data_IF_773085265498
#
_entry.id   IF_773085265498
#
_cell.length_a   1.000
_cell.length_b   1.000
_cell.length_c   1.000
_cell.angle_alpha   90.00
_cell.angle_beta   90.00
_cell.angle_gamma   90.00
#
_symmetry.space_group_name_H-M   'P 1'
#
loop_
_entity.id
_entity.type
_entity.pdbx_description
1 polymer ?
#
# COMPACT_ATOMS: atom_id res chain seq x y z
N UNK A 1 21.84 32.28 -27.25
CA UNK A 1 21.52 30.30 -27.17
C UNK A 1 19.93 30.52 -27.52
N UNK A 2 19.50 29.88 -28.28
CA UNK A 2 17.73 29.40 -28.58
C UNK A 2 17.45 29.00 -27.73
N UNK A 3 16.55 28.92 -26.69
CA UNK A 3 16.26 28.34 -26.05
C UNK A 3 14.82 27.32 -26.60
N UNK A 4 15.57 25.80 -26.46
CA UNK A 4 14.62 24.76 -27.20
C UNK A 4 13.48 24.30 -26.83
N UNK A 5 13.31 24.91 -25.90
CA UNK A 5 11.90 24.62 -24.93
C UNK A 5 10.84 26.25 -25.64
N UNK A 6 9.54 25.76 -26.16
CA UNK A 6 8.95 27.37 -26.52
C UNK A 6 8.40 28.24 -25.34
N UNK A 7 8.19 28.96 -25.22
CA UNK A 7 7.85 29.49 -24.07
C UNK A 7 6.67 29.76 -23.28
N UNK A 8 5.41 29.14 -23.99
CA UNK A 8 4.10 28.99 -23.88
C UNK A 8 3.98 27.17 -23.15
N UNK A 9 5.26 26.50 -23.62
CA UNK A 9 5.34 25.68 -23.07
C UNK A 9 5.97 25.69 -21.48
N UNK A 10 6.87 26.33 -21.33
CA UNK A 10 7.60 26.96 -20.09
C UNK A 10 6.66 27.53 -19.32
N UNK A 11 5.40 28.17 -19.24
CA UNK A 11 4.76 28.98 -18.88
C UNK A 11 3.34 28.03 -17.90
N UNK A 12 3.22 27.16 -19.25
CA UNK A 12 2.06 26.35 -18.73
C UNK A 12 2.91 25.16 -17.74
N UNK A 13 3.92 24.51 -18.07
CA UNK A 13 4.99 23.94 -17.16
C UNK A 13 4.99 24.51 -15.87
N UNK A 14 4.78 25.88 -15.15
CA UNK A 14 5.73 26.66 -14.19
C UNK A 14 4.69 26.85 -13.50
N UNK A 15 3.14 26.87 -14.12
CA UNK A 15 2.03 27.00 -13.39
C UNK A 15 1.26 25.63 -12.76
N UNK A 16 1.60 24.96 -13.37
CA UNK A 16 0.97 23.49 -13.44
C UNK A 16 1.76 22.43 -12.91
N UNK A 17 3.12 22.70 -12.87
CA UNK A 17 3.96 21.57 -12.46
C UNK A 17 3.33 20.54 -10.91
N UNK A 18 3.35 21.28 -10.19
CA UNK A 18 3.48 20.68 -8.89
C UNK A 18 2.11 20.38 -8.87
N UNK A 19 0.65 21.01 -9.05
CA UNK A 19 -0.65 20.98 -8.44
C UNK A 19 -1.08 19.84 -10.15
N UNK A 20 -0.43 19.65 -11.35
CA UNK A 20 -0.64 18.08 -11.97
C UNK A 20 -0.15 17.03 -11.55
N UNK A 21 1.22 17.22 -10.68
CA UNK A 21 1.90 15.92 -10.24
C UNK A 21 0.77 15.48 -8.95
N UNK A 22 0.70 16.34 -8.62
CA UNK A 22 -0.58 15.69 -7.29
C UNK A 22 -2.12 15.46 -8.06
N UNK A 23 -2.27 15.96 -8.76
CA UNK A 23 -4.18 15.80 -9.73
C UNK A 23 -3.15 14.18 -10.02
N UNK A 24 -2.03 14.02 -10.81
CA UNK A 24 -2.19 12.97 -11.38
C UNK A 24 -1.75 11.46 -9.99
N UNK A 25 -0.92 12.25 -9.39
CA UNK A 25 -0.76 10.65 -8.48
C UNK A 25 -2.30 10.87 -7.74
N UNK A 26 -3.05 11.50 -7.80
CA UNK A 26 -4.50 11.08 -7.20
C UNK A 26 -4.95 10.40 -7.70
N UNK A 27 -5.02 10.71 -9.06
CA UNK A 27 -5.43 9.79 -10.43
C UNK A 27 -5.20 8.51 -10.07
N UNK A 28 -4.30 7.82 -10.30
CA UNK A 28 -3.35 6.89 -10.18
C UNK A 28 -3.62 6.19 -8.82
N UNK A 29 -3.80 6.73 -7.60
CA UNK A 29 -4.79 6.18 -6.39
C UNK A 29 -6.11 5.32 -7.03
N UNK A 30 -6.63 6.53 -7.39
CA UNK A 30 -8.33 6.17 -7.57
C UNK A 30 -8.05 4.78 -8.77
N UNK A 31 -7.31 4.95 -9.50
CA UNK A 31 -7.65 3.50 -10.50
C UNK A 31 -7.18 2.42 -9.70
N UNK A 32 -6.13 2.52 -8.94
CA UNK A 32 -5.55 1.04 -8.51
C UNK A 32 -6.43 1.00 -7.16
N UNK A 33 -7.21 1.83 -6.80
CA UNK A 33 -8.50 1.37 -5.37
C UNK A 33 -9.91 0.77 -6.04
N UNK A 34 -9.70 0.94 -7.57
CA UNK A 34 -11.74 1.07 -8.17
C UNK A 34 -10.87 -0.40 -8.99
N UNK A 35 -9.96 -0.86 -9.74
CA UNK A 35 -9.95 -1.38 -10.85
C UNK A 35 -8.64 -2.77 -10.12
N UNK A 36 -7.92 -2.28 -8.89
CA UNK A 36 -6.97 -3.17 -8.45
C UNK A 36 -7.82 -4.69 -7.95
N UNK A 37 -9.28 -4.72 -7.12
CA UNK A 37 -9.92 -5.86 -7.00
C UNK A 37 -10.28 -6.27 -8.06
N UNK A 38 -10.53 -5.64 -8.89
CA UNK A 38 -11.06 -6.39 -10.19
C UNK A 38 -10.12 -7.50 -10.95
N UNK A 39 -8.81 -6.95 -10.58
CA UNK A 39 -8.04 -8.26 -10.93
C UNK A 39 -7.92 -9.38 -11.35
N UNK A 40 -8.51 -9.88 -9.74
CA UNK A 40 -8.69 -11.10 -8.93
C UNK A 40 -9.53 -11.98 -9.98
N UNK A 41 -10.70 -11.39 -10.80
CA UNK A 41 -11.79 -12.32 -11.18
C UNK A 41 -11.60 -11.59 -12.91
N UNK A 42 -11.27 -11.04 -13.54
CA UNK A 42 -11.48 -10.29 -14.65
C UNK A 42 -10.02 -11.17 -15.58
N UNK A 43 -10.19 -11.56 -16.85
CA UNK A 43 -9.87 -11.97 -18.23
C UNK A 43 -9.42 -11.03 -18.77
N UNK A 44 -9.93 -9.94 -18.30
CA UNK A 44 -9.95 -8.86 -19.30
C UNK A 44 -7.91 -8.37 -19.42
N UNK A 45 -7.52 -8.09 -20.72
CA UNK A 45 -6.31 -7.94 -20.72
C UNK A 45 -5.85 -5.98 -20.54
N UNK A 46 -6.77 -5.51 -20.77
CA UNK A 46 -6.70 -4.12 -20.71
C UNK A 46 -7.00 -3.80 -19.13
N UNK A 47 -7.74 -3.97 -18.75
CA UNK A 47 -7.53 -4.30 -16.89
C UNK A 47 -6.54 -4.03 -16.54
N UNK A 48 -6.20 -5.62 -16.81
CA UNK A 48 -5.01 -5.98 -16.64
C UNK A 48 -3.44 -4.70 -16.56
N UNK A 49 -3.88 -4.26 -17.83
CA UNK A 49 -2.37 -3.27 -18.45
C UNK A 49 -2.81 -1.98 -17.84
N UNK A 50 -4.08 -1.77 -17.26
CA UNK A 50 -4.16 -0.33 -16.77
C UNK A 50 -3.76 -0.12 -15.37
N UNK A 51 -4.27 -1.34 -14.43
CA UNK A 51 -3.55 -1.46 -13.24
C UNK A 51 -2.00 -1.67 -12.92
N UNK A 52 -1.27 -2.57 -14.35
CA UNK A 52 -0.21 -2.95 -14.33
C UNK A 52 0.55 -1.23 -14.69
N UNK A 53 -0.25 -0.17 -15.51
CA UNK A 53 1.30 1.09 -15.66
C UNK A 53 0.84 1.93 -14.54
N UNK A 54 -0.36 1.82 -14.22
CA UNK A 54 -1.02 2.41 -12.66
C UNK A 54 -0.31 2.26 -11.50
N UNK A 55 0.30 0.85 -11.04
CA UNK A 55 0.94 0.23 -10.07
C UNK A 55 2.56 1.08 -10.54
N UNK A 56 3.11 1.13 -11.75
CA UNK A 56 4.66 1.48 -11.69
C UNK A 56 4.60 2.89 -11.56
N UNK A 57 3.39 3.34 -12.18
CA UNK A 57 3.65 5.32 -12.34
C UNK A 57 3.36 5.79 -10.53
N UNK A 58 2.54 5.01 -10.02
CA UNK A 58 2.17 5.46 -8.51
C UNK A 58 3.29 5.88 -7.44
N UNK A 59 4.54 4.94 -8.00
CA UNK A 59 5.48 5.43 -7.00
C UNK A 59 6.32 6.62 -7.73
N UNK A 60 6.26 6.54 -8.60
CA UNK A 60 7.57 7.39 -9.58
C UNK A 60 6.88 8.62 -9.82
N UNK A 61 5.61 8.54 -9.74
CA UNK A 61 4.87 10.22 -9.91
C UNK A 61 4.84 11.18 -8.35
N UNK A 62 4.99 10.37 -7.49
CA UNK A 62 5.27 10.79 -5.85
C UNK A 62 7.04 11.38 -5.81
N UNK A 63 8.13 10.18 -5.91
CA UNK A 63 9.24 10.52 -5.98
C UNK A 63 9.59 11.98 -6.74
N UNK A 64 8.82 11.97 -7.87
CA UNK A 64 9.49 12.90 -8.65
C UNK A 64 8.51 14.52 -8.26
N UNK A 65 6.89 14.42 -8.05
CA UNK A 65 6.84 15.49 -6.85
C UNK A 65 7.54 16.13 -5.64
N UNK A 66 7.84 15.09 -4.89
CA UNK A 66 8.71 15.57 -4.11
C UNK A 66 10.34 16.36 -4.21
N UNK A 67 10.91 15.62 -5.10
CA UNK A 67 11.69 16.66 -5.60
C UNK A 67 11.59 17.56 -5.91
N UNK A 68 10.24 17.78 -6.82
CA UNK A 68 10.18 19.48 -7.55
C UNK A 68 9.75 20.24 -5.91
N UNK A 69 8.94 19.67 -5.11
CA UNK A 69 8.55 20.86 -4.32
C UNK A 69 9.76 20.74 -3.36
N UNK A 70 11.12 20.00 -3.15
CA UNK A 70 12.16 20.23 -2.44
C UNK A 70 13.16 21.34 -3.40
N UNK A 71 13.56 21.28 -4.92
CA UNK A 71 13.69 22.10 -5.63
C UNK A 71 12.86 23.49 -5.02
N UNK A 72 11.75 23.62 -5.32
CA UNK A 72 10.80 24.51 -4.66
C UNK A 72 10.83 25.23 -3.96
N UNK A 73 10.77 24.09 -2.58
CA UNK A 73 11.27 25.07 -1.33
C UNK A 73 12.96 25.78 -1.03
N UNK A 74 13.80 25.40 -1.73
CA UNK A 74 15.21 25.63 -1.42
C UNK A 74 15.59 27.09 -2.33
N UNK A 75 14.47 26.94 -3.20
CA UNK A 75 14.76 28.39 -4.34
C UNK A 75 14.09 29.72 -3.86
N UNK A 76 13.01 29.59 -2.54
CA UNK A 76 12.90 30.70 -1.75
C UNK A 76 14.04 31.06 -0.83
N UNK A 77 15.63 31.82 -1.05
CA UNK A 77 15.52 32.73 0.16
C UNK A 77 15.13 34.10 -0.65
N UNK A 78 14.94 34.77 1.14
CA UNK A 78 14.59 35.78 1.28
C UNK A 78 13.71 37.15 0.58
N UNK A 79 13.35 37.52 1.01
CA UNK A 79 12.24 38.82 0.92
C UNK A 79 12.04 39.18 -0.70
N UNK A 80 11.65 38.48 -1.54
CA UNK A 80 9.91 39.06 -2.21
C UNK A 80 9.50 38.55 -3.26
N UNK A 81 8.04 38.33 -3.53
CA UNK A 81 7.23 38.07 -4.92
C UNK A 81 6.59 36.78 -4.71
N UNK A 82 7.22 36.37 -3.53
CA UNK A 82 5.92 34.97 -3.66
C UNK A 82 4.66 35.07 -2.03
N UNK A 83 3.81 35.12 -2.58
CA UNK A 83 3.13 34.86 -0.81
C UNK A 83 3.31 33.74 0.09
N UNK A 84 3.47 33.96 1.00
CA UNK A 84 3.95 32.71 2.25
C UNK A 84 3.13 31.52 2.02
N UNK A 85 1.60 31.66 1.91
CA UNK A 85 0.55 30.64 1.38
C UNK A 85 0.82 29.15 0.55
N UNK A 86 1.89 29.70 -0.33
CA UNK A 86 2.23 28.80 -1.44
C UNK A 86 3.38 28.01 -0.86
N UNK A 87 4.15 28.83 0.32
CA UNK A 87 5.12 27.76 0.39
C UNK A 87 4.72 26.91 1.81
N UNK A 88 3.70 27.08 2.79
CA UNK A 88 2.81 26.54 3.73
C UNK A 88 2.36 25.47 2.94
N UNK A 89 1.25 25.66 1.82
CA UNK A 89 1.17 24.66 1.01
C UNK A 89 2.31 23.36 0.73
N UNK A 90 2.76 23.89 0.18
CA UNK A 90 4.37 23.09 -0.62
C UNK A 90 4.94 21.90 0.57
N UNK A 91 4.65 22.63 1.79
CA UNK A 91 5.09 21.59 3.28
C UNK A 91 4.02 20.31 3.78
N UNK A 92 2.59 20.94 2.97
CA UNK A 92 1.54 19.56 3.27
C UNK A 92 1.55 18.54 2.28
N UNK A 93 1.80 19.23 1.02
CA UNK A 93 1.90 18.35 0.10
C UNK A 93 2.79 17.25 -0.03
N UNK A 94 4.02 17.68 0.69
CA UNK A 94 5.01 16.56 1.15
C UNK A 94 4.13 14.98 1.49
N UNK A 95 3.94 15.24 3.27
CA UNK A 95 3.38 14.19 3.37
C UNK A 95 2.04 13.73 2.75
N UNK A 96 1.69 14.44 1.96
CA UNK A 96 0.41 13.98 1.78
C UNK A 96 0.99 12.84 0.58
N UNK A 97 1.80 13.41 -0.56
CA UNK A 97 2.55 12.30 -1.83
C UNK A 97 2.92 11.09 -0.36
N UNK A 98 3.83 11.27 0.17
CA UNK A 98 4.32 10.11 1.10
C UNK A 98 3.29 9.57 1.63
N UNK A 99 1.72 9.76 1.86
CA UNK A 99 0.87 8.55 2.05
C UNK A 99 0.62 8.18 0.55
N UNK A 100 0.66 8.65 -0.20
CA UNK A 100 0.41 7.63 -1.83
C UNK A 100 1.21 6.39 -2.16
N UNK A 101 2.41 6.47 -1.35
CA UNK A 101 3.38 6.02 -1.62
C UNK A 101 2.93 4.40 -0.74
N UNK A 102 2.27 4.77 0.44
CA UNK A 102 1.49 3.67 1.10
C UNK A 102 0.93 2.66 0.32
N UNK A 103 0.30 3.05 -1.12
CA UNK A 103 -0.62 2.30 -1.86
C UNK A 103 -1.73 1.71 -1.37
N UNK A 104 -2.85 1.82 -2.41
CA UNK A 104 -4.03 1.26 -1.59
C UNK A 104 -3.76 -0.12 -0.93
N UNK A 105 -5.04 -0.53 0.00
CA UNK A 105 -4.52 -1.47 0.92
C UNK A 105 -5.29 -3.02 -0.35
N UNK A 106 -5.51 -2.71 -1.64
CA UNK A 106 -6.05 -3.37 -2.89
C UNK A 106 -5.12 -4.30 -3.45
N UNK A 107 -4.14 -3.23 -3.44
CA UNK A 107 -2.48 -3.77 -4.00
C UNK A 107 -1.72 -3.61 -3.18
N UNK A 108 -0.57 -4.43 -3.06
CA UNK A 108 1.01 -4.27 -2.82
C UNK A 108 1.75 -4.30 -3.69
N UNK A 109 1.86 -5.76 -4.15
CA UNK A 109 2.21 -6.01 -5.36
C UNK A 109 2.01 -6.63 -6.28
N UNK A 110 2.43 -6.40 -7.61
CA UNK A 110 1.65 -7.00 -8.60
C UNK A 110 2.31 -7.81 -9.46
N UNK A 111 3.20 -8.74 -9.20
CA UNK A 111 3.84 -9.81 -8.84
C UNK A 111 4.34 -10.30 -7.51
N UNK A 112 4.85 -11.99 -7.39
CA UNK A 112 5.20 -12.59 -6.58
C UNK A 112 6.77 -11.73 -6.02
N UNK A 113 7.35 -11.40 -7.28
CA UNK A 113 8.78 -10.67 -7.31
C UNK A 113 8.81 -9.45 -6.57
N UNK A 114 7.96 -8.85 -6.68
CA UNK A 114 7.83 -7.92 -5.53
C UNK A 114 7.94 -7.66 -4.64
N UNK A 115 7.38 -8.70 -4.01
CA UNK A 115 7.70 -9.19 -2.56
C UNK A 115 9.22 -9.46 -1.85
N UNK A 116 9.73 -9.63 -2.77
CA UNK A 116 10.95 -10.25 -1.81
C UNK A 116 12.07 -8.82 -2.46
N UNK A 117 11.40 -7.50 -2.96
CA UNK A 117 11.81 -6.52 -3.08
C UNK A 117 11.58 -5.08 -2.05
N UNK A 118 11.21 -6.20 -0.69
CA UNK A 118 10.67 -4.82 0.23
C UNK A 118 11.91 -4.40 0.68
N UNK A 119 13.16 -4.83 0.73
CA UNK A 119 14.63 -3.83 1.15
C UNK A 119 14.57 -2.33 0.18
N UNK A 120 13.49 -2.83 -0.98
CA UNK A 120 13.88 -1.72 -1.96
C UNK A 120 12.94 -0.43 -1.20
N UNK A 121 12.06 -0.70 -0.88
CA UNK A 121 10.58 0.01 -0.26
C UNK A 121 11.17 0.68 0.91
N UNK A 122 11.73 -0.14 1.55
CA UNK A 122 12.18 0.56 3.18
C UNK A 122 13.07 1.65 2.86
N UNK A 123 14.05 1.72 1.89
CA UNK A 123 15.18 2.45 1.60
C UNK A 123 14.71 3.51 1.28
N UNK A 124 13.73 3.64 0.31
CA UNK A 124 12.50 4.34 -0.53
C UNK A 124 12.02 5.04 0.47
N UNK A 125 11.62 4.43 1.66
CA UNK A 125 10.58 4.78 3.07
C UNK A 125 11.75 6.47 3.54
N UNK A 126 13.23 5.48 3.98
CA UNK A 126 13.69 6.26 4.43
C UNK A 126 14.22 7.78 3.77
N UNK A 127 14.92 7.21 2.47
CA UNK A 127 14.97 8.95 2.09
C UNK A 127 13.84 9.90 1.77
N UNK A 128 12.84 8.95 1.48
CA UNK A 128 11.51 10.15 1.64
C UNK A 128 10.79 10.33 2.78
N UNK A 129 10.48 10.14 3.73
CA UNK A 129 10.88 10.35 5.53
C UNK A 129 12.01 11.54 5.60
N UNK A 130 13.47 11.69 5.31
CA UNK A 130 14.51 12.23 5.34
C UNK A 130 14.08 13.67 4.38
N UNK A 131 13.60 13.35 3.15
CA UNK A 131 12.95 14.41 2.15
C UNK A 131 12.17 15.16 2.89
N UNK A 132 11.28 14.76 3.68
CA UNK A 132 9.40 15.62 3.97
C UNK A 132 10.02 15.97 4.74
N UNK A 133 10.97 15.47 6.01
CA UNK A 133 11.68 16.39 7.36
C UNK A 133 12.64 17.33 6.46
N UNK A 134 13.31 17.35 5.88
CA UNK A 134 14.23 18.70 4.89
C UNK A 134 13.03 19.61 4.62
N UNK A 135 12.21 19.23 4.08
CA UNK A 135 11.20 20.49 3.55
C UNK A 135 10.32 20.94 4.33
N UNK A 136 10.10 19.77 5.78
CA UNK A 136 9.16 20.32 6.87
C UNK A 136 10.33 21.41 7.31
N UNK A 137 11.61 21.47 7.76
CA UNK A 137 12.52 22.25 8.70
C UNK A 137 12.38 23.53 7.52
N UNK A 138 12.75 23.33 6.38
CA UNK A 138 12.79 25.31 5.11
C UNK A 138 11.50 25.70 5.42
N UNK A 139 10.49 25.05 5.55
CA UNK A 139 8.98 26.02 5.86
C UNK A 139 8.62 25.90 7.38
N UNK A 140 9.66 25.51 8.34
CA UNK A 140 9.35 26.16 9.65
C UNK A 140 9.20 27.60 10.13
N UNK A 141 9.72 28.36 9.62
CA UNK A 141 9.49 29.94 10.11
C UNK A 141 8.43 30.39 9.41
N UNK A 142 7.30 30.46 10.32
CA UNK A 142 5.80 31.26 10.12
C UNK A 142 4.77 30.12 9.51
N UNK A 143 5.03 29.04 9.72
CA UNK A 143 4.16 28.53 8.86
C UNK A 143 2.36 28.19 9.63
N UNK A 144 1.57 28.59 9.08
CA UNK A 144 -0.01 28.23 9.87
C UNK A 144 0.01 26.75 9.49
N UNK A 145 0.12 25.84 8.76
CA UNK A 145 -0.22 24.51 8.76
C UNK A 145 0.65 23.67 9.25
N UNK A 146 1.29 24.19 10.48
CA UNK A 146 2.45 22.77 10.73
C UNK A 146 1.41 21.98 11.44
N UNK A 147 0.56 21.77 11.78
CA UNK A 147 -0.46 21.31 12.47
C UNK A 147 -0.65 19.93 11.82
N UNK A 148 -1.66 20.33 10.55
CA UNK A 148 -1.75 19.09 9.83
C UNK A 148 -0.93 19.10 9.16
N UNK A 149 0.11 19.10 8.95
CA UNK A 149 1.19 18.97 8.18
C UNK A 149 1.75 17.43 8.69
N UNK A 150 2.22 17.67 10.42
CA UNK A 150 2.50 16.48 11.21
C UNK A 150 1.57 15.59 10.93
N UNK A 151 0.53 15.80 11.47
CA UNK A 151 -0.62 14.74 11.54
C UNK A 151 -0.79 13.96 9.73
N UNK A 152 -0.17 14.78 8.76
CA UNK A 152 -1.00 14.11 7.49
C UNK A 152 0.85 13.33 7.44
N UNK A 153 1.85 13.77 7.94
CA UNK A 153 3.64 13.23 8.13
C UNK A 153 3.13 11.78 9.17
N UNK A 154 2.79 11.77 9.75
CA UNK A 154 2.35 10.44 10.80
C UNK A 154 1.35 9.68 9.92
N UNK A 155 0.24 10.15 9.42
CA UNK A 155 -0.52 9.09 8.89
C UNK A 155 0.32 8.63 7.17
N UNK A 156 1.15 9.40 6.46
CA UNK A 156 2.15 8.83 5.55
C UNK A 156 2.76 7.75 5.76
N UNK A 157 3.69 8.11 7.29
CA UNK A 157 4.59 7.13 7.59
C UNK A 157 3.78 5.69 8.02
N UNK A 158 3.15 5.95 8.67
CA UNK A 158 2.04 5.05 8.99
C UNK A 158 1.99 3.91 7.95
N UNK A 159 1.41 4.67 6.78
CA UNK A 159 1.18 3.63 5.68
C UNK A 159 1.38 3.05 4.65
N UNK A 160 2.93 3.88 4.59
CA UNK A 160 3.97 3.28 3.77
C UNK A 160 4.59 2.55 4.95
N UNK A 161 4.96 2.23 6.12
CA UNK A 161 5.13 1.50 7.01
C UNK A 161 4.25 0.17 6.87
N UNK A 162 2.55 0.18 6.79
CA UNK A 162 2.24 -1.12 6.49
C UNK A 162 2.39 -1.38 5.01
N UNK A 163 2.72 -0.60 3.88
CA UNK A 163 3.29 -1.50 2.93
C UNK A 163 4.49 -2.37 2.98
N UNK A 164 5.63 -2.18 3.63
CA UNK A 164 6.50 -2.33 3.67
C UNK A 164 6.44 -3.72 4.38
N UNK A 165 5.41 -3.81 5.83
CA UNK A 165 5.34 -4.76 6.65
C UNK A 165 4.86 -6.07 5.88
N UNK A 166 3.59 -5.41 4.72
CA UNK A 166 2.63 -6.33 3.83
C UNK A 166 3.92 -7.03 2.99
N UNK A 167 3.97 -6.48 2.08
CA UNK A 167 5.54 -6.90 1.32
C UNK A 167 6.55 -7.76 1.91
N UNK A 168 7.15 -7.39 3.20
CA UNK A 168 7.51 -8.19 4.36
C UNK A 168 6.95 -9.80 4.28
N UNK A 169 5.97 -9.39 5.27
CA UNK A 169 4.74 -11.04 5.55
C UNK A 169 4.71 -11.73 4.20
N UNK A 170 4.70 -11.23 3.03
CA UNK A 170 4.04 -11.63 1.95
C UNK A 170 5.51 -12.37 0.76
N UNK A 171 6.30 -11.87 1.61
CA UNK A 171 8.38 -12.96 0.93
C UNK A 171 7.67 -14.15 1.47
N UNK A 172 8.45 -14.87 0.08
CA UNK A 172 8.47 -16.18 -0.15
C UNK A 172 9.12 -16.92 1.40
N UNK A 173 10.23 -16.35 1.21
CA UNK A 173 11.25 -16.82 3.03
C UNK A 173 10.06 -16.33 4.56
N UNK A 174 9.43 -15.32 4.55
CA UNK A 174 8.87 -14.92 5.78
C UNK A 174 7.44 -15.94 5.72
N UNK A 175 6.56 -16.08 4.45
CA UNK A 175 5.71 -16.63 4.31
C UNK A 175 6.15 -18.24 4.55
N UNK A 176 6.76 -18.44 4.28
CA UNK A 176 7.20 -20.03 4.27
C UNK A 176 7.98 -20.48 5.97
N UNK A 177 8.17 -19.18 6.82
CA UNK A 177 8.81 -19.39 8.35
C UNK A 177 7.47 -19.18 9.27
N UNK A 178 6.15 -18.69 8.82
CA UNK A 178 5.36 -18.63 9.48
C UNK A 178 4.46 -19.41 9.18
N UNK A 179 3.95 -20.48 8.19
CA UNK A 179 3.46 -21.57 8.02
C UNK A 179 4.07 -22.95 8.60
N UNK A 180 5.54 -22.62 8.57
CA UNK A 180 6.53 -23.41 8.99
C UNK A 180 6.26 -23.88 10.75
N UNK A 181 5.81 -22.56 11.25
CA UNK A 181 5.73 -22.61 12.61
C UNK A 181 4.22 -23.03 13.11
N UNK A 182 3.18 -22.36 12.13
CA UNK A 182 1.54 -22.86 12.17
C UNK A 182 1.56 -24.24 12.20
N UNK A 183 2.44 -24.98 11.10
CA UNK A 183 2.47 -26.36 11.33
C UNK A 183 3.13 -27.01 12.16
N UNK A 184 4.23 -26.61 12.71
CA UNK A 184 4.85 -26.91 13.87
C UNK A 184 3.90 -27.03 15.20
N UNK A 185 2.90 -26.42 15.68
CA UNK A 185 2.03 -25.81 16.44
C UNK A 185 0.91 -27.48 16.32
N UNK A 186 0.59 -27.46 15.14
CA UNK A 186 -0.20 -28.27 14.44
C UNK A 186 0.28 -29.80 14.70
N UNK A 187 1.51 -30.19 14.46
CA UNK A 187 2.22 -31.15 14.47
C UNK A 187 2.15 -31.57 15.76
N UNK A 188 1.94 -30.91 16.92
CA UNK A 188 2.29 -30.87 18.45
C UNK A 188 0.48 -31.60 19.10
N UNK A 189 -0.57 -31.23 18.14
CA UNK A 189 -2.22 -31.17 18.26
C UNK A 189 -2.29 -32.79 17.60
N UNK A 190 -1.18 -33.26 17.06
CA UNK A 190 -1.53 -34.46 15.81
C UNK A 190 -2.56 -34.70 15.25
N UNK A 191 -3.62 -33.77 15.17
CA UNK A 191 -4.85 -34.03 13.99
C UNK A 191 -5.43 -32.61 13.04
N UNK A 192 -5.31 -33.01 11.69
CA UNK A 192 -5.98 -31.61 10.82
C UNK A 192 -7.09 -32.05 10.91
N UNK A 193 -7.98 -31.87 11.33
CA UNK A 193 -9.57 -32.51 11.28
C UNK A 193 -10.31 -31.18 10.68
N UNK A 194 -10.68 -31.85 9.16
CA UNK A 194 -11.40 -30.78 8.05
C UNK A 194 -13.08 -31.33 8.56
N UNK A 195 -14.12 -30.18 9.34
CA UNK A 195 -15.33 -30.75 9.81
C UNK A 195 -15.94 -30.51 7.98
N UNK A 196 -16.96 -31.49 7.81
CA UNK A 196 -17.51 -31.31 6.34
C UNK A 196 -18.90 -30.64 6.72
N UNK A 197 -19.59 -30.45 7.70
CA UNK A 197 -20.92 -30.25 8.48
C UNK A 197 -20.97 -28.30 8.19
N UNK A 198 -19.86 -28.24 7.48
CA UNK A 198 -20.20 -27.02 7.09
C UNK A 198 -20.19 -25.95 5.35
N UNK A 199 -20.58 -25.28 5.76
CA UNK A 199 -20.88 -24.34 4.50
C UNK A 199 -19.56 -24.27 3.71
N UNK A 200 -19.31 -24.60 2.42
CA UNK A 200 -17.94 -24.75 0.63
C UNK A 200 -16.95 -23.55 1.68
N UNK A 201 -17.20 -22.49 2.15
CA UNK A 201 -16.36 -21.35 2.57
C UNK A 201 -15.51 -21.67 3.43
N UNK A 202 -16.15 -22.27 4.20
CA UNK A 202 -15.47 -22.39 6.20
C UNK A 202 -14.71 -23.71 5.67
N UNK A 203 -14.86 -24.55 5.18
CA UNK A 203 -14.11 -26.00 4.30
C UNK A 203 -13.05 -25.18 3.45
N UNK A 204 -12.90 -24.22 2.61
CA UNK A 204 -11.97 -23.80 1.71
C UNK A 204 -11.17 -23.35 2.57
N UNK A 205 -11.14 -22.69 3.84
CA UNK A 205 -10.21 -21.77 4.53
C UNK A 205 -9.91 -22.74 5.44
N UNK A 206 -9.97 -23.77 5.59
CA UNK A 206 -9.29 -25.20 6.42
C UNK A 206 -8.34 -25.39 5.27
N UNK A 207 -9.24 -25.98 4.12
CA UNK A 207 -7.83 -26.93 3.01
C UNK A 207 -6.80 -25.45 2.84
N UNK A 208 -7.27 -24.31 2.75
CA UNK A 208 -6.26 -23.27 2.53
C UNK A 208 -4.86 -23.77 3.13
N UNK A 209 -5.04 -23.97 4.61
CA UNK A 209 -3.88 -24.47 5.71
C UNK A 209 -3.11 -25.33 5.02
N UNK A 210 -3.77 -26.50 4.25
CA UNK A 210 -2.76 -27.25 3.54
C UNK A 210 -2.35 -26.79 2.44
N UNK A 211 -3.10 -26.44 1.52
CA UNK A 211 -2.50 -25.30 0.23
C UNK A 211 -1.89 -24.80 0.52
N UNK A 212 -1.60 -23.69 1.79
CA UNK A 212 -0.35 -23.14 1.43
C UNK A 212 1.10 -23.69 1.97
N UNK A 213 1.02 -24.53 2.30
CA UNK A 213 1.86 -25.79 2.92
C UNK A 213 2.95 -26.63 1.60
N UNK A 214 1.98 -26.79 0.63
CA UNK A 214 1.86 -26.83 -1.03
C UNK A 214 2.59 -26.22 -1.47
N UNK A 215 2.27 -24.93 -1.44
CA UNK A 215 2.68 -23.93 -2.19
C UNK A 215 3.99 -23.57 -2.01
N UNK A 216 4.47 -23.85 -0.55
CA UNK A 216 5.90 -23.30 -0.44
C UNK A 216 6.54 -24.55 -0.10
N UNK A 217 6.65 -25.62 -1.03
CA UNK A 217 7.01 -26.97 -0.96
C UNK A 217 7.07 -27.69 0.25
N UNK A 218 6.49 -27.12 1.49
CA UNK A 218 6.73 -27.62 2.95
C UNK A 218 5.85 -29.36 2.26
N UNK A 219 5.71 -30.09 1.75
CA UNK A 219 4.88 -31.00 1.71
C UNK A 219 5.55 -32.58 2.61
N UNK A 220 6.92 -31.99 2.67
CA UNK A 220 7.66 -33.13 3.17
C UNK A 220 7.84 -33.25 4.65
N UNK A 221 7.31 -31.75 5.29
CA UNK A 221 6.46 -31.61 6.73
C UNK A 221 5.49 -32.51 7.00
N UNK A 222 4.52 -31.62 5.60
CA UNK A 222 2.88 -32.79 5.89
C UNK A 222 2.75 -33.70 6.23
N UNK A 223 3.93 -34.89 5.69
CA UNK A 223 3.69 -35.99 5.49
C UNK A 223 3.38 -36.75 6.64
N UNK A 224 3.65 -36.03 7.78
CA UNK A 224 4.13 -36.56 9.39
C UNK A 224 2.86 -36.08 9.97
N UNK A 225 2.06 -35.24 9.58
CA UNK A 225 0.33 -34.93 10.17
C UNK A 225 -0.46 -35.93 9.45
N UNK A 226 -1.52 -36.21 10.48
CA UNK A 226 -2.63 -36.89 10.07
C UNK A 226 -3.52 -35.92 9.41
N UNK A 227 -4.28 -36.53 8.47
CA UNK A 227 -4.75 -35.54 7.58
C UNK A 227 -6.28 -36.70 7.85
N UNK A 228 -7.34 -36.09 8.64
CA UNK A 228 -8.67 -36.68 8.81
C UNK A 228 -9.58 -35.47 8.17
N UNK A 229 -10.13 -36.01 6.92
CA UNK A 229 -11.34 -34.76 6.68
C UNK A 229 -11.71 -35.85 5.36
N UNK A 230 -12.86 -35.19 4.96
CA UNK A 230 -13.52 -34.81 3.29
C UNK A 230 -12.52 -35.61 2.43
N UNK A 231 -12.56 -35.78 1.29
CA UNK A 231 -11.28 -35.85 0.00
C UNK A 231 -12.78 -34.86 -0.81
N UNK A 232 -11.92 -34.39 -2.06
CA UNK A 232 -12.45 -33.37 -2.87
C UNK A 232 -13.94 -34.47 -3.45
N UNK A 233 -13.54 -35.44 -3.76
CA UNK A 233 -14.35 -36.58 -4.11
C UNK A 233 -16.17 -37.01 -3.33
N UNK A 234 -15.68 -36.41 -1.96
CA UNK A 234 -17.17 -36.29 -1.28
C UNK A 234 -17.96 -35.29 -1.59
N UNK A 235 -17.81 -34.36 -2.16
CA UNK A 235 -18.45 -33.22 -2.46
C UNK A 235 -18.92 -33.28 -3.82
N UNK A 236 -19.63 -32.23 -3.90
CA UNK A 236 -20.62 -32.02 -5.44
C UNK A 236 -19.35 -31.19 -5.74
N UNK A 237 -19.67 -31.15 -7.42
CA UNK A 237 -18.48 -30.13 -8.15
C UNK A 237 -18.91 -28.87 -7.83
N UNK A 238 -19.98 -28.26 -7.73
CA UNK A 238 -20.18 -26.68 -7.48
C UNK A 238 -19.50 -26.44 -6.29
N UNK A 239 -19.67 -27.20 -5.25
CA UNK A 239 -18.97 -27.44 -4.08
C UNK A 239 -17.41 -27.26 -3.71
N UNK A 240 -16.66 -28.23 -5.06
CA UNK A 240 -15.26 -28.44 -5.04
C UNK A 240 -14.74 -27.01 -5.88
N UNK A 241 -15.63 -26.60 -6.62
CA UNK A 241 -15.39 -25.23 -7.46
C UNK A 241 -15.19 -24.08 -6.65
N UNK A 242 -16.30 -24.19 -5.58
CA UNK A 242 -16.56 -22.65 -4.65
C UNK A 242 -15.18 -22.89 -3.69
N UNK A 243 -15.05 -24.30 -3.33
CA UNK A 243 -13.66 -24.29 -2.19
C UNK A 243 -12.31 -24.17 -3.07
N UNK A 244 -12.17 -24.12 -4.28
CA UNK A 244 -10.78 -23.98 -4.89
C UNK A 244 -10.97 -22.28 -5.04
N UNK A 245 -12.09 -21.72 -5.62
CA UNK A 245 -12.04 -20.31 -5.96
C UNK A 245 -12.05 -19.64 -4.29
N UNK A 246 -12.44 -20.18 -3.43
CA UNK A 246 -12.63 -19.54 -1.96
C UNK A 246 -10.62 -19.74 -1.70
N UNK A 247 -10.16 -20.49 -1.62
CA UNK A 247 -8.67 -21.46 -1.87
C UNK A 247 -7.39 -20.01 -2.52
N UNK A 248 -7.89 -19.73 -4.09
CA UNK A 248 -7.30 -18.97 -4.99
C UNK A 248 -7.21 -17.67 -4.25
N UNK A 249 -8.52 -17.07 -4.01
CA UNK A 249 -8.75 -15.37 -3.59
C UNK A 249 -7.98 -15.73 -2.09
N UNK A 250 -7.90 -16.66 -1.32
CA UNK A 250 -7.30 -16.33 -0.04
C UNK A 250 -5.66 -16.04 -0.31
N UNK A 251 -5.11 -16.81 -1.17
CA UNK A 251 -4.13 -16.86 -1.96
C UNK A 251 -3.41 -15.17 -2.55
N UNK A 252 -4.30 -14.95 -3.33
CA UNK A 252 -4.49 -13.74 -3.67
C UNK A 252 -4.66 -12.88 -2.86
N UNK A 253 -5.36 -12.49 -1.85
CA UNK A 253 -5.27 -11.62 -0.38
C UNK A 253 -4.05 -11.46 0.19
N UNK A 254 -3.84 -12.99 0.59
CA UNK A 254 -2.08 -12.70 1.18
C UNK A 254 -1.21 -12.73 0.97
N UNK A 255 -0.27 -12.75 -0.43
CA UNK A 255 0.37 -12.49 -1.12
C UNK A 255 0.45 -11.13 -2.22
N UNK A 256 -0.16 -10.59 -2.69
CA UNK A 256 -0.93 -9.13 -2.95
C UNK A 256 -1.86 -7.80 -2.31
N UNK A 257 -2.20 -8.00 -1.28
CA UNK A 257 -2.92 -7.53 -0.37
C UNK A 257 -2.15 -6.93 1.00
N UNK A 258 -3.00 -6.13 1.67
CA UNK A 258 -2.14 -5.60 2.85
C UNK A 258 -3.44 -6.45 3.71
N UNK A 259 -3.66 -7.45 3.59
CA UNK A 259 -4.97 -7.95 4.28
C UNK A 259 -4.35 -8.55 5.59
N UNK A 260 -2.63 -9.43 5.18
CA UNK A 260 -2.13 -9.89 6.68
C UNK A 260 -1.84 -8.87 8.03
N UNK A 261 -1.52 -7.60 7.56
CA UNK A 261 -1.36 -6.46 8.05
C UNK A 261 -2.84 -5.84 8.87
N UNK A 262 -3.27 -5.89 7.96
CA UNK A 262 -5.05 -4.94 8.63
C UNK A 262 -5.33 -5.73 9.37
N UNK A 263 -5.89 -6.95 9.70
CA UNK A 263 -6.28 -7.90 10.48
C UNK A 263 -5.69 -8.22 11.52
N UNK A 264 -4.51 -7.58 11.68
CA UNK A 264 -3.53 -7.51 13.41
C UNK A 264 -3.15 -6.93 14.30
N UNK A 265 -3.47 -6.47 15.38
CA UNK A 265 -4.13 -5.91 16.35
C UNK A 265 -2.98 -4.81 16.23
N UNK A 266 -1.78 -5.07 15.96
CA UNK A 266 -0.56 -3.93 15.31
C UNK A 266 -1.45 -2.65 14.26
N UNK A 267 -1.86 -3.54 12.85
CA UNK A 267 -2.32 -2.66 12.21
C UNK A 267 -3.88 -2.43 12.34
N UNK A 268 -4.84 -2.53 12.85
CA UNK A 268 -6.06 -1.53 13.54
C UNK A 268 -5.51 -0.75 14.26
N UNK A 269 -4.93 -0.58 15.42
CA UNK A 269 -4.41 0.15 16.43
C UNK A 269 -3.74 1.49 15.08
N UNK A 270 -2.68 1.16 14.13
CA UNK A 270 -2.48 2.14 13.00
C UNK A 270 -3.15 2.43 12.31
N UNK A 271 -3.94 1.85 11.90
CA UNK A 271 -5.12 2.46 11.25
C UNK A 271 -6.27 3.09 11.79
N UNK A 272 -6.13 3.11 13.52
CA UNK A 272 -7.41 4.26 14.06
C UNK A 272 -6.36 5.58 14.16
N UNK A 273 -4.94 5.38 14.66
CA UNK A 273 -4.02 6.45 14.40
C UNK A 273 -4.38 7.09 13.51
N UNK A 274 -3.81 6.28 12.12
CA UNK A 274 -4.21 7.23 10.81
C UNK A 274 -5.73 8.04 10.55
N UNK A 275 -6.39 6.98 10.86
CA UNK A 275 -7.93 7.59 10.68
C UNK A 275 -8.15 8.87 11.40
N UNK A 276 -7.71 8.76 12.68
CA UNK A 276 -7.84 9.88 13.79
C UNK A 276 -6.64 11.29 13.13
N UNK A 277 -5.14 10.47 12.78
CA UNK A 277 -4.75 12.26 11.95
C UNK A 277 -5.00 12.98 10.95
N UNK A 278 -5.99 12.08 9.90
CA UNK A 278 -6.29 12.48 8.45
C UNK A 278 -7.74 13.72 8.96
N UNK A 279 -8.52 12.89 10.01
CA UNK A 279 -9.49 13.58 10.86
C UNK A 279 -9.40 14.84 11.32
N UNK A 280 -8.23 14.57 12.06
CA UNK A 280 -7.79 15.78 12.64
C UNK A 280 -6.94 17.05 11.67
N UNK A 281 -6.05 15.99 10.88
CA UNK A 281 -6.08 17.56 9.88
C UNK A 281 -7.12 18.28 9.11
N UNK A 282 -7.69 17.14 8.74
CA UNK A 282 -9.48 17.75 7.81
C UNK A 282 -9.86 19.30 9.12
N UNK A 283 -10.05 18.44 10.02
CA UNK A 283 -10.82 19.51 10.91
C UNK A 283 -9.65 20.84 11.29
N UNK A 284 -8.76 20.67 11.17
CA UNK A 284 -8.10 21.87 11.49
C UNK A 284 -8.14 22.84 10.14
N UNK A 285 -7.61 22.26 8.76
CA UNK A 285 -8.42 23.10 7.59
C UNK A 285 -9.35 23.57 7.83
N UNK A 286 -10.55 22.96 7.81
CA UNK A 286 -11.65 23.62 7.73
C UNK A 286 -12.22 24.73 8.85
N UNK A 287 -11.85 24.26 9.76
CA UNK A 287 -12.39 25.34 11.16
C UNK A 287 -10.87 26.65 11.25
N UNK A 288 -9.75 26.08 11.27
CA UNK A 288 -8.73 27.54 11.29
C UNK A 288 -8.19 28.20 10.19
N UNK A 289 -8.30 27.65 8.90
CA UNK A 289 -8.18 28.33 8.16
C UNK A 289 -9.02 28.87 6.91
N UNK A 290 -10.25 28.38 6.97
CA UNK A 290 -11.11 29.58 6.45
C UNK A 290 -11.82 30.77 7.47
N UNK A 291 -11.17 30.78 8.42
CA UNK A 291 -11.70 31.71 9.25
C UNK A 291 -10.34 32.90 8.76
N UNK A 292 -9.94 33.17 8.29
CA UNK A 292 -8.59 34.15 7.81
C UNK A 292 -8.34 34.18 6.63
#
# INVERSE_FOLDING_TARGET
MVNPIPDSVRKIWDNCNIRGVILFSLSLQMVLILFASLRNGTGNKLVISVVWSAYLLADWVVNFGVGLITERARDTPDHSKQPAENNELLAFWVPFLLSHLGSPDTITAFALEDNEFWPRHLFGFIFQVVAAVYVFLLTLPGNKLFIPTILMFIAGVIKYFERILALYLASVEKFRDSTLRELAEHYQKRDIVIKKDRCYLEVGCQYFKIFKGILLELMSNFKRVNFAGPFFRDFSPEDVLGIIEVELNLVYEVLYTKIQVTHSVLGITLRLICFGSVMAALSFFYFHVEKH
#
